data_IF_654669828959
#
_entry.id   IF_654669828959
#
_cell.length_a   1.000
_cell.length_b   1.000
_cell.length_c   1.000
_cell.angle_alpha   90.00
_cell.angle_beta   90.00
_cell.angle_gamma   90.00
#
_symmetry.space_group_name_H-M   'P 1'
#
loop_
_entity.id
_entity.type
_entity.pdbx_description
1 polymer ?
#
# COMPACT_ATOMS: atom_id res chain seq x y z
N UNK A 1 19.13 -7.96 5.29
CA UNK A 1 19.11 -6.85 4.98
C UNK A 1 17.55 -6.63 5.41
N UNK A 2 17.73 -5.63 6.32
CA UNK A 2 16.81 -5.10 7.19
C UNK A 2 15.98 -3.97 5.68
N UNK A 3 15.18 -4.08 5.41
CA UNK A 3 14.05 -3.36 4.75
C UNK A 3 13.65 -2.04 5.41
N UNK A 4 13.81 -0.94 5.54
CA UNK A 4 13.33 -0.07 5.92
C UNK A 4 11.72 0.14 5.63
N UNK A 5 11.26 0.25 6.88
CA UNK A 5 9.38 -0.02 7.10
C UNK A 5 8.79 1.53 7.32
N UNK A 6 8.92 2.16 6.20
CA UNK A 6 8.20 3.87 6.21
C UNK A 6 6.87 3.71 7.08
N UNK A 7 7.23 4.80 8.31
CA UNK A 7 6.21 5.60 8.98
C UNK A 7 5.04 5.60 8.47
N UNK A 8 3.72 5.63 8.06
CA UNK A 8 2.70 5.67 7.99
C UNK A 8 2.17 7.44 8.21
N UNK A 9 2.60 8.61 7.14
CA UNK A 9 2.57 9.73 7.19
C UNK A 9 1.52 9.95 5.66
N UNK A 10 1.08 10.70 6.01
CA UNK A 10 0.04 11.84 5.01
C UNK A 10 1.28 12.15 4.28
N UNK A 11 1.42 12.11 2.78
CA UNK A 11 2.19 12.37 1.84
C UNK A 11 1.21 13.41 1.13
N UNK A 12 1.58 14.77 1.02
CA UNK A 12 0.65 15.33 -0.36
C UNK A 12 1.47 15.45 -1.13
N UNK A 13 1.04 15.64 -2.40
CA UNK A 13 1.92 15.57 -4.07
C UNK A 13 2.54 17.06 -4.19
N UNK A 14 2.00 18.23 -3.82
CA UNK A 14 2.53 19.35 -3.66
C UNK A 14 3.41 19.98 -2.22
N UNK A 15 3.21 19.00 -1.78
CA UNK A 15 4.38 19.35 -0.56
C UNK A 15 6.09 18.80 -0.77
N UNK A 16 7.42 20.20 -1.23
CA UNK A 16 8.56 19.39 -1.55
C UNK A 16 8.63 18.73 -0.19
N UNK A 17 9.44 17.58 -0.93
CA UNK A 17 9.76 16.53 0.43
C UNK A 17 11.01 17.43 1.48
N UNK A 18 11.41 18.30 0.91
CA UNK A 18 12.61 19.07 1.56
C UNK A 18 13.95 17.95 1.63
N UNK A 19 15.04 18.62 1.93
CA UNK A 19 16.10 17.83 2.32
C UNK A 19 15.93 16.51 3.48
N UNK A 20 14.64 17.11 3.50
CA UNK A 20 14.24 15.79 4.95
C UNK A 20 13.28 14.79 3.91
N UNK A 21 13.21 14.36 2.93
CA UNK A 21 12.66 13.33 1.67
C UNK A 21 13.48 12.19 2.64
N UNK A 22 12.67 11.58 3.27
CA UNK A 22 13.30 10.84 4.18
C UNK A 22 13.94 9.55 3.56
N UNK A 23 15.49 9.86 4.44
CA UNK A 23 16.37 8.47 4.05
C UNK A 23 15.66 7.60 2.94
N UNK A 24 15.86 8.10 1.36
CA UNK A 24 14.94 7.53 0.67
C UNK A 24 16.17 6.16 0.80
N UNK A 25 16.22 4.94 1.14
CA UNK A 25 17.09 3.78 1.16
C UNK A 25 17.45 3.68 -0.32
N UNK A 26 18.45 3.09 -0.76
CA UNK A 26 18.77 3.33 -1.87
C UNK A 26 17.46 2.25 -2.69
N UNK A 27 17.53 1.07 -1.83
CA UNK A 27 16.36 -0.15 -2.18
C UNK A 27 15.00 0.82 -1.30
N UNK A 28 13.74 1.35 -2.07
CA UNK A 28 12.38 0.82 -1.09
C UNK A 28 12.11 -0.51 -1.65
N UNK A 29 11.13 -0.82 -0.91
CA UNK A 29 10.63 -1.70 -1.09
C UNK A 29 9.65 -2.23 -1.65
N UNK A 30 8.94 -1.36 -2.36
CA UNK A 30 8.28 -1.15 -3.51
C UNK A 30 8.86 -1.55 -4.98
N UNK A 31 10.13 -1.32 -4.97
CA UNK A 31 11.32 -1.66 -6.10
C UNK A 31 11.46 -3.45 -6.40
N UNK A 32 11.62 -4.12 -5.11
CA UNK A 32 11.66 -5.30 -4.56
C UNK A 32 11.24 -6.24 -5.94
N UNK A 33 10.28 -6.21 -5.64
CA UNK A 33 9.01 -6.53 -6.67
C UNK A 33 9.98 -6.95 -8.29
N UNK A 34 9.92 -5.64 -9.07
CA UNK A 34 10.49 -5.67 -10.49
C UNK A 34 11.91 -5.69 -10.10
N UNK A 35 12.99 -5.42 -9.00
CA UNK A 35 14.37 -5.98 -9.13
C UNK A 35 14.13 -7.83 -8.93
N UNK A 36 13.55 -8.27 -8.36
CA UNK A 36 13.60 -9.72 -8.35
C UNK A 36 12.74 -10.83 -9.38
N UNK A 37 12.23 -9.44 -10.46
CA UNK A 37 11.16 -10.31 -11.53
C UNK A 37 10.00 -10.78 -10.53
N UNK A 38 9.70 -11.00 -9.32
CA UNK A 38 8.47 -11.39 -8.81
C UNK A 38 7.47 -11.08 -9.03
N UNK A 39 6.26 -11.33 -8.85
CA UNK A 39 4.81 -11.00 -8.54
C UNK A 39 4.68 -10.44 -7.20
N UNK A 40 3.74 -9.04 -7.37
CA UNK A 40 3.56 -8.08 -6.44
C UNK A 40 1.81 -7.95 -6.31
N UNK A 41 1.23 -8.10 -5.29
CA UNK A 41 -0.25 -7.79 -4.98
C UNK A 41 -0.33 -6.77 -3.99
N UNK A 42 -1.15 -5.39 -4.85
CA UNK A 42 -1.42 -4.67 -3.82
C UNK A 42 -2.34 -4.39 -3.32
N UNK A 43 -2.77 -4.58 -1.93
CA UNK A 43 -4.59 -5.01 -1.29
C UNK A 43 -4.42 -3.94 -0.19
N UNK A 44 -5.91 -3.06 -0.25
CA UNK A 44 -6.36 -2.16 0.35
C UNK A 44 -7.14 -2.89 1.84
N UNK A 45 -6.26 -2.54 2.94
CA UNK A 45 -6.91 -3.29 4.50
C UNK A 45 -7.43 -2.28 5.17
N UNK A 46 -7.85 -1.23 4.87
CA UNK A 46 -8.08 -0.23 5.97
C UNK A 46 -8.07 0.93 4.90
N UNK A 47 -8.96 2.15 5.72
CA UNK A 47 -9.27 3.61 5.23
C UNK A 47 -8.73 4.38 6.45
N UNK A 48 -8.39 6.03 6.33
CA UNK A 48 -8.23 6.39 7.33
C UNK A 48 -8.70 7.91 7.02
N UNK A 49 -9.58 8.55 7.93
CA UNK A 49 -10.08 10.13 7.04
C UNK A 49 -8.39 11.01 7.33
N UNK A 50 -9.02 11.61 6.00
CA UNK A 50 -7.80 13.05 6.16
C UNK A 50 -8.50 14.20 5.51
N UNK A 51 -7.66 15.59 5.48
CA UNK A 51 -8.34 16.76 5.56
C UNK A 51 -7.92 17.41 4.21
N UNK A 52 -8.83 17.43 2.73
CA UNK A 52 -8.09 17.88 1.82
C UNK A 52 -7.61 19.24 2.07
N UNK A 53 -6.49 19.78 1.42
CA UNK A 53 -5.87 20.75 1.34
C UNK A 53 -6.82 21.96 -0.11
N UNK A 54 -7.59 21.21 -1.38
CA UNK A 54 -7.88 21.41 -2.39
C UNK A 54 -9.46 21.91 -2.14
N UNK A 55 -10.20 20.75 -1.43
CA UNK A 55 -11.40 21.03 -0.73
C UNK A 55 -11.99 21.78 0.48
N UNK A 56 -11.28 21.78 1.12
CA UNK A 56 -11.18 21.93 2.64
C UNK A 56 -11.89 20.75 3.34
N UNK A 57 -12.78 20.03 2.20
CA UNK A 57 -13.23 18.93 3.19
C UNK A 57 -12.35 17.21 4.04
N UNK A 58 -12.86 16.78 4.56
CA UNK A 58 -12.55 15.46 5.43
C UNK A 58 -13.15 14.39 4.46
N UNK A 59 -11.83 13.65 3.91
CA UNK A 59 -11.93 12.87 2.79
C UNK A 59 -11.56 11.56 3.45
N UNK A 60 -11.56 9.87 2.40
CA UNK A 60 -10.81 9.29 3.30
C UNK A 60 -9.63 8.39 2.49
N UNK A 61 -8.87 8.51 2.94
CA UNK A 61 -7.51 7.78 1.99
C UNK A 61 -6.89 6.09 2.35
N UNK A 62 -7.15 5.53 1.72
CA UNK A 62 -7.35 3.48 1.58
C UNK A 62 -5.52 3.32 2.31
N UNK A 63 -5.48 2.66 3.34
CA UNK A 63 -4.55 1.82 3.78
C UNK A 63 -3.93 1.11 3.55
N UNK A 64 -3.19 0.64 1.95
CA UNK A 64 -2.53 -0.33 1.12
C UNK A 64 -1.83 -0.96 1.90
N UNK A 65 -1.52 -2.50 1.58
CA UNK A 65 -0.57 -3.44 1.28
C UNK A 65 -0.13 -4.05 0.54
N UNK A 66 1.22 -4.24 0.32
CA UNK A 66 2.04 -4.78 -0.78
C UNK A 66 2.54 -6.27 -0.41
N UNK A 67 2.13 -7.41 -1.07
CA UNK A 67 2.40 -8.66 -0.87
C UNK A 67 3.56 -9.13 -2.06
N UNK A 68 4.36 -9.65 -1.74
CA UNK A 68 5.34 -9.98 -2.95
C UNK A 68 5.51 -11.73 -2.60
N UNK A 69 5.85 -12.31 -3.81
CA UNK A 69 5.68 -13.48 -3.76
C UNK A 69 7.06 -14.17 -4.76
N UNK A 70 7.10 -15.35 -4.64
CA UNK A 70 8.61 -16.07 -5.58
C UNK A 70 8.07 -16.32 -7.10
N UNK A 71 8.88 -15.66 -8.09
CA UNK A 71 8.44 -15.51 -9.32
C UNK A 71 7.54 -17.39 -9.95
N UNK A 72 6.75 -17.12 -11.02
CA UNK A 72 5.68 -18.12 -11.29
C UNK A 72 5.01 -18.81 -10.11
N UNK A 73 4.35 -18.06 -9.22
CA UNK A 73 3.61 -18.14 -8.10
C UNK A 73 2.15 -17.41 -8.04
N UNK A 74 2.16 -16.67 -9.03
CA UNK A 74 1.22 -15.68 -9.31
C UNK A 74 -0.83 -15.80 -8.60
N UNK A 75 -0.57 -17.21 -8.93
CA UNK A 75 -1.98 -18.06 -8.44
C UNK A 75 -1.85 -18.45 -6.84
N UNK A 76 -0.84 -18.52 -6.06
CA UNK A 76 -0.52 -19.10 -4.97
C UNK A 76 -0.36 -17.84 -4.19
N UNK A 77 0.14 -16.66 -4.76
CA UNK A 77 -0.23 -15.40 -4.24
C UNK A 77 -1.65 -15.28 -3.98
N UNK A 78 -2.42 -15.46 -5.01
CA UNK A 78 -3.79 -15.02 -5.04
C UNK A 78 -4.53 -15.59 -4.07
N UNK A 79 -4.78 -16.85 -4.36
CA UNK A 79 -5.11 -17.90 -3.07
C UNK A 79 -5.26 -17.43 -1.66
N UNK A 80 -3.75 -17.63 -1.38
CA UNK A 80 -3.32 -17.08 -0.09
C UNK A 80 -4.05 -16.33 0.38
N UNK A 81 -4.20 -15.04 -0.38
CA UNK A 81 -4.25 -13.92 0.00
C UNK A 81 -5.98 -13.69 -0.09
N UNK A 82 -6.62 -14.29 -0.69
CA UNK A 82 -7.90 -14.30 -0.40
C UNK A 82 -8.60 -15.33 0.79
N UNK A 83 -7.45 -15.95 1.37
CA UNK A 83 -7.69 -16.87 2.66
C UNK A 83 -7.33 -16.15 3.67
N UNK A 84 -6.02 -15.51 3.45
CA UNK A 84 -6.02 -14.71 4.90
C UNK A 84 -6.88 -13.73 5.08
N UNK A 85 -8.00 -13.17 4.16
CA UNK A 85 -8.35 -11.78 3.99
C UNK A 85 -9.69 -12.29 4.61
N UNK A 86 -10.43 -13.86 4.57
CA UNK A 86 -11.28 -14.35 4.88
C UNK A 86 -11.14 -14.46 6.06
N UNK A 87 -10.17 -15.31 6.85
CA UNK A 87 -9.81 -16.07 8.12
C UNK A 87 -9.90 -14.91 9.22
N UNK A 88 -8.75 -13.58 8.74
CA UNK A 88 -9.14 -12.29 9.22
C UNK A 88 -10.14 -11.53 9.33
N UNK A 89 -11.13 -11.27 8.54
CA UNK A 89 -12.58 -10.96 8.40
C UNK A 89 -12.28 -9.96 7.94
N UNK A 90 -11.16 -9.41 7.11
CA UNK A 90 -11.34 -8.15 6.52
C UNK A 90 -12.33 -8.64 5.21
N UNK A 91 -12.29 -7.20 4.64
CA UNK A 91 -13.29 -6.62 3.52
C UNK A 91 -12.75 -7.60 2.44
N UNK A 92 -13.28 -8.40 1.79
CA UNK A 92 -12.58 -8.86 0.12
C UNK A 92 -12.77 -7.99 -1.18
N UNK A 93 -13.75 -6.78 -1.07
CA UNK A 93 -14.08 -6.29 -2.05
C UNK A 93 -13.88 -4.64 -2.07
N UNK A 94 -13.78 -3.94 -2.60
CA UNK A 94 -13.57 -2.29 -2.91
C UNK A 94 -14.64 -2.14 -3.47
N UNK A 95 -15.06 -0.76 -2.96
CA UNK A 95 -16.25 0.42 -3.82
C UNK A 95 -15.46 1.08 -4.37
N UNK A 96 -15.86 1.60 -5.68
CA UNK A 96 -15.62 2.58 -6.55
C UNK A 96 -16.21 4.10 -5.83
N UNK A 97 -14.92 4.75 -5.31
CA UNK A 97 -15.40 7.08 -5.28
C UNK A 97 -14.70 6.86 -4.25
N UNK A 98 -15.63 7.54 -3.17
CA UNK A 98 -14.82 8.43 -1.93
C UNK A 98 -14.42 7.36 -0.83
N UNK A 99 -15.09 6.11 -0.52
CA UNK A 99 -14.65 5.35 0.27
C UNK A 99 -14.11 3.90 -0.13
N UNK A 100 -12.88 2.86 -0.05
CA UNK A 100 -13.02 2.36 -0.30
C UNK A 100 -13.11 0.87 -0.12
N UNK A 101 -14.19 0.82 1.25
CA UNK A 101 -15.15 -0.51 1.53
C UNK A 101 -16.88 -0.42 1.68
#
# INVERSE_FOLDING_TARGET
MAIHIDSIKLRYRDEYPGNNNPEVPELRSTYLAAMLRAPELAIPISQMPYKSRITGKDETIPIVISLTETPGRDLQLLNWTIESLQKAKFPKRVKTGRVAF
#
